data_IF_196508448794
#
_entry.id   IF_196508448794
#
_cell.length_a   1.000
_cell.length_b   1.000
_cell.length_c   1.000
_cell.angle_alpha   90.00
_cell.angle_beta   90.00
_cell.angle_gamma   90.00
#
_symmetry.space_group_name_H-M   'P 1'
#
loop_
_entity.id
_entity.type
_entity.pdbx_description
1 polymer ?
#
# COMPACT_ATOMS: atom_id res chain seq x y z
N UNK A 1 23.61 -6.86 -15.41
CA UNK A 1 23.53 -6.06 -15.14
C UNK A 1 23.21 -6.25 -13.02
N UNK A 2 24.07 -5.38 -12.63
CA UNK A 2 24.17 -5.79 -11.30
C UNK A 2 22.75 -5.70 -10.16
N UNK A 3 22.67 -6.44 -9.55
CA UNK A 3 21.40 -6.80 -9.02
C UNK A 3 21.05 -5.65 -7.69
N UNK A 4 22.03 -4.58 -7.74
CA UNK A 4 21.63 -3.26 -6.67
C UNK A 4 21.22 -2.37 -7.60
N UNK A 5 21.49 -2.19 -9.54
CA UNK A 5 20.83 -1.37 -10.27
C UNK A 5 19.23 -1.52 -10.23
N UNK A 6 19.20 -2.89 -10.56
CA UNK A 6 18.03 -3.45 -10.76
C UNK A 6 17.20 -3.15 -9.64
N UNK A 7 17.36 -3.52 -8.80
CA UNK A 7 16.35 -2.82 -7.33
C UNK A 7 16.41 -1.20 -7.09
N UNK A 8 17.37 -0.73 -7.54
CA UNK A 8 16.99 1.25 -7.46
C UNK A 8 16.29 1.22 -8.25
N UNK A 9 16.25 0.72 -9.77
CA UNK A 9 15.38 0.89 -11.07
C UNK A 9 13.96 0.48 -10.59
N UNK A 10 13.71 -0.43 -10.16
CA UNK A 10 12.38 -0.86 -9.47
C UNK A 10 11.67 -0.14 -8.58
N UNK A 11 12.69 0.55 -7.38
CA UNK A 11 12.02 1.23 -6.69
C UNK A 11 11.59 2.78 -7.34
N UNK A 12 12.79 3.29 -7.91
CA UNK A 12 12.66 4.48 -9.16
C UNK A 12 11.39 4.96 -9.94
N UNK A 13 10.68 3.46 -10.74
CA UNK A 13 10.20 3.55 -11.41
C UNK A 13 8.73 3.57 -10.39
N UNK A 14 8.63 2.52 -9.40
CA UNK A 14 7.37 2.64 -8.60
C UNK A 14 7.06 3.92 -8.16
N UNK A 15 8.15 4.55 -7.32
CA UNK A 15 8.01 6.02 -6.87
C UNK A 15 7.62 6.73 -8.05
N UNK A 16 8.06 6.89 -9.11
CA UNK A 16 7.86 7.81 -10.18
C UNK A 16 6.33 7.24 -10.73
N UNK A 17 5.88 6.26 -10.90
CA UNK A 17 4.28 6.04 -10.78
C UNK A 17 3.53 6.49 -10.54
N UNK A 18 3.80 6.95 -9.27
CA UNK A 18 3.12 7.21 -8.01
C UNK A 18 2.97 8.41 -8.40
N UNK A 19 3.75 8.99 -8.44
CA UNK A 19 3.81 10.65 -8.80
C UNK A 19 3.08 10.82 -10.11
N UNK A 20 3.27 10.26 -10.61
CA UNK A 20 2.73 10.83 -12.95
C UNK A 20 1.46 10.01 -12.63
N UNK A 21 1.17 9.08 -11.66
CA UNK A 21 -0.48 8.81 -11.90
C UNK A 21 -1.58 9.77 -10.89
N UNK A 22 -1.07 10.67 -10.23
CA UNK A 22 -1.72 11.30 -9.01
C UNK A 22 -1.95 10.83 -8.13
N UNK A 23 -1.52 9.29 -7.83
CA UNK A 23 -2.41 8.07 -6.52
C UNK A 23 -2.35 9.19 -5.41
N UNK A 24 -1.55 9.95 -4.87
CA UNK A 24 -2.16 10.85 -3.86
C UNK A 24 -3.75 11.10 -3.73
N UNK A 25 -4.19 11.82 -5.15
CA UNK A 25 -5.29 12.27 -4.95
C UNK A 25 -6.34 10.95 -4.71
N UNK A 26 -5.63 10.15 -5.54
CA UNK A 26 -6.95 8.69 -4.46
C UNK A 26 -6.53 8.55 -3.12
N UNK A 27 -5.67 8.66 -2.81
CA UNK A 27 -5.14 8.38 -1.31
C UNK A 27 -5.21 9.19 -0.36
N UNK A 28 -6.61 10.56 -1.03
CA UNK A 28 -7.08 11.50 0.16
C UNK A 28 -7.75 11.32 0.92
N UNK A 29 -8.24 11.76 2.16
CA UNK A 29 -9.25 11.44 3.43
C UNK A 29 -10.82 12.04 1.95
N UNK A 30 -10.64 12.92 1.21
CA UNK A 30 -11.95 13.14 0.82
C UNK A 30 -12.25 11.90 -0.46
N UNK A 31 -11.43 11.76 -1.15
CA UNK A 31 -11.34 10.72 -1.90
C UNK A 31 -12.00 9.35 -1.68
N UNK A 32 -11.30 8.93 -0.32
CA UNK A 32 -12.03 7.91 0.86
C UNK A 32 -13.64 8.17 1.16
N UNK A 33 -13.76 9.72 1.58
CA UNK A 33 -14.82 9.71 2.26
C UNK A 33 -15.78 9.59 0.78
N UNK A 34 -15.60 9.68 0.20
CA UNK A 34 -16.67 9.76 -1.30
C UNK A 34 -16.38 8.66 -2.17
N UNK A 35 -15.75 8.12 -1.75
CA UNK A 35 -16.11 6.65 -1.77
C UNK A 35 -16.18 5.30 -1.17
N UNK A 36 -16.37 5.67 -0.18
CA UNK A 36 -16.81 4.75 0.70
C UNK A 36 -17.65 3.42 0.65
N UNK A 37 -18.86 4.26 0.25
CA UNK A 37 -19.87 2.80 0.17
C UNK A 37 -19.82 2.67 -0.67
N UNK A 38 -19.46 2.63 -2.27
CA UNK A 38 -18.61 2.45 -3.06
C UNK A 38 -17.97 0.93 -3.01
N UNK A 39 -16.52 1.35 -1.89
CA UNK A 39 -15.43 0.51 -1.65
C UNK A 39 -16.32 -0.77 -0.47
N UNK A 40 -16.80 -0.08 0.02
CA UNK A 40 -17.91 -1.46 1.31
C UNK A 40 -19.06 -1.97 0.08
N UNK A 41 -19.14 -1.85 -1.09
CA UNK A 41 -20.40 -2.75 -1.66
C UNK A 41 -19.30 -3.50 -2.67
N UNK A 42 -17.88 -3.11 -3.26
CA UNK A 42 -17.18 -3.79 -4.43
C UNK A 42 -16.22 -5.16 -2.69
N UNK A 43 -16.44 -4.79 -1.62
CA UNK A 43 -15.71 -5.62 -0.77
C UNK A 43 -17.03 -6.62 -0.40
N UNK A 44 -18.46 -6.46 -0.44
CA UNK A 44 -18.94 -7.11 -0.05
C UNK A 44 -19.62 -7.86 -1.69
N UNK A 45 -19.21 -7.89 -2.92
CA UNK A 45 -19.59 -8.84 -3.69
C UNK A 45 -18.01 -9.53 -3.97
N UNK A 46 -16.95 -8.99 -3.25
CA UNK A 46 -15.40 -10.09 -3.64
C UNK A 46 -14.91 -9.69 -2.56
N UNK A 47 -15.09 -10.71 -1.47
CA UNK A 47 -14.54 -10.00 0.14
C UNK A 47 -12.81 -10.32 -0.32
N UNK A 48 -12.82 -11.60 -0.45
CA UNK A 48 -11.24 -12.06 -0.69
C UNK A 48 -10.66 -11.48 -1.43
N UNK A 49 -10.94 -11.12 -2.69
CA UNK A 49 -10.16 -10.72 -3.73
C UNK A 49 -9.76 -9.22 -2.96
N UNK A 50 -10.90 -8.12 -2.99
CA UNK A 50 -10.49 -6.88 -2.33
C UNK A 50 -9.51 -7.34 -0.60
N UNK A 51 -9.52 -7.96 -0.32
CA UNK A 51 -8.92 -8.23 1.02
C UNK A 51 -7.28 -8.36 0.35
N UNK A 52 -7.17 -9.14 -0.70
CA UNK A 52 -5.76 -9.88 -1.29
C UNK A 52 -5.20 -8.00 -1.97
N UNK A 53 -6.17 -7.75 -2.48
CA UNK A 53 -5.77 -6.33 -3.30
C UNK A 53 -5.55 -4.99 -1.97
N UNK A 54 -6.13 -4.77 -1.12
CA UNK A 54 -5.50 -4.28 -0.01
C UNK A 54 -4.89 -4.28 0.91
N UNK A 55 -4.73 -5.40 0.87
CA UNK A 55 -3.10 -6.00 1.42
C UNK A 55 -1.55 -5.74 0.68
N UNK A 56 -1.81 -5.93 -0.82
CA UNK A 56 -0.89 -5.48 -1.79
C UNK A 56 -0.75 -4.15 -2.28
N UNK A 57 -1.68 -3.15 -1.96
CA UNK A 57 -1.46 -1.90 -2.30
C UNK A 57 -0.65 -1.38 -0.80
N UNK A 58 -1.69 -1.54 0.51
CA UNK A 58 -0.91 -1.12 1.82
C UNK A 58 0.85 -1.99 1.91
N UNK A 59 1.02 -3.03 1.74
CA UNK A 59 2.59 -3.31 1.25
C UNK A 59 3.29 -2.71 0.25
N UNK A 60 2.72 -2.68 -0.89
CA UNK A 60 3.12 -1.70 -1.72
C UNK A 60 3.54 0.13 -1.84
N UNK A 61 2.55 0.55 -0.84
CA UNK A 61 2.77 1.55 -0.12
C UNK A 61 3.97 1.80 1.12
N UNK A 62 4.01 1.03 1.82
CA UNK A 62 5.07 1.03 3.00
C UNK A 62 6.31 0.48 2.30
N UNK A 63 6.38 -0.32 1.12
CA UNK A 63 7.67 -1.04 0.97
C UNK A 63 8.39 -0.44 0.46
N UNK A 64 7.52 0.74 -0.76
CA UNK A 64 8.41 1.81 -1.41
C UNK A 64 8.30 3.03 -0.53
N UNK A 65 7.94 2.93 1.11
CA UNK A 65 8.03 4.80 1.43
C UNK A 65 7.25 5.79 1.18
N UNK A 66 5.84 5.05 0.48
CA UNK A 66 4.79 6.25 -0.35
C UNK A 66 4.02 6.81 0.77
N UNK A 67 3.53 8.18 0.55
CA UNK A 67 2.72 8.64 1.27
C UNK A 67 1.02 7.97 1.28
N UNK A 68 0.30 7.99 1.71
CA UNK A 68 -0.88 7.71 1.83
C UNK A 68 -0.98 6.60 3.31
N UNK A 69 -0.41 5.92 3.41
CA UNK A 69 -0.65 4.76 4.33
C UNK A 69 -1.44 5.07 5.50
N UNK A 70 -1.55 6.02 6.42
CA UNK A 70 -2.48 6.69 7.07
C UNK A 70 -3.88 6.73 6.47
N UNK A 71 -4.09 7.32 5.39
CA UNK A 71 -5.88 7.24 4.71
C UNK A 71 -5.94 5.47 4.61
N UNK A 72 -5.11 4.81 3.82
CA UNK A 72 -5.13 3.36 3.98
C UNK A 72 -5.33 2.52 5.07
N UNK A 73 -5.03 3.00 6.03
CA UNK A 73 -5.55 2.48 7.81
C UNK A 73 -6.63 2.68 8.18
N UNK A 74 -7.39 4.33 7.55
CA UNK A 74 -8.31 4.77 7.95
C UNK A 74 -9.30 3.88 6.91
N UNK A 75 -9.11 3.24 6.00
CA UNK A 75 -10.06 3.17 5.19
C UNK A 75 -9.94 1.53 5.33
N UNK A 76 -9.09 0.95 5.67
CA UNK A 76 -9.43 -0.48 6.30
C UNK A 76 -10.00 -0.75 7.66
N UNK A 77 -10.32 0.34 8.28
CA UNK A 77 -11.13 0.45 9.89
C UNK A 77 -12.29 0.85 9.06
N UNK A 78 -12.32 1.79 8.18
CA UNK A 78 -13.65 1.73 7.65
C UNK A 78 -14.48 0.95 6.99
N UNK A 79 -13.70 -0.09 6.23
CA UNK A 79 -14.27 -0.72 5.19
C UNK A 79 -14.44 -2.43 6.13
N UNK A 80 -13.15 -2.90 6.36
CA UNK A 80 -13.18 -4.17 6.98
C UNK A 80 -13.75 -4.15 8.57
N UNK A 81 -13.94 -3.17 8.69
CA UNK A 81 -14.23 -3.17 10.70
C UNK A 81 -13.21 -2.43 10.98
N UNK A 82 -12.56 -2.74 12.71
CA UNK A 82 -11.73 -2.30 13.66
C UNK A 82 -10.81 -3.22 13.17
N UNK A 83 -11.32 -3.88 13.94
CA UNK A 83 -10.24 -5.60 14.27
C UNK A 83 -10.01 -6.25 12.84
N UNK A 84 -10.66 -6.47 12.30
CA UNK A 84 -10.41 -6.82 10.48
C UNK A 84 -8.92 -5.92 9.97
N UNK A 85 -9.85 -4.81 9.72
CA UNK A 85 -8.80 -3.86 9.73
C UNK A 85 -7.81 -3.84 10.03
N UNK A 86 -7.54 -3.76 11.39
CA UNK A 86 -6.35 -3.43 12.22
C UNK A 86 -5.19 -4.90 11.78
N UNK A 87 -5.65 -5.91 12.15
CA UNK A 87 -5.03 -7.27 11.28
C UNK A 87 -4.54 -7.12 10.05
N UNK A 88 -5.32 -6.93 9.01
CA UNK A 88 -5.00 -6.26 7.17
C UNK A 88 -3.81 -5.86 7.48
N UNK A 89 -3.85 -4.38 7.93
CA UNK A 89 -3.21 -3.26 7.93
C UNK A 89 -1.64 -3.56 8.73
N UNK A 90 -2.01 -4.50 9.75
CA UNK A 90 -0.36 -4.74 10.51
C UNK A 90 -0.05 -6.05 9.95
N UNK A 91 -0.61 -6.73 9.11
CA UNK A 91 -0.04 -7.87 8.17
C UNK A 91 0.78 -7.23 6.88
N UNK A 92 0.15 -5.97 6.25
CA UNK A 92 0.61 -5.45 5.46
C UNK A 92 1.99 -4.23 5.62
N UNK A 93 2.15 -3.65 6.87
CA UNK A 93 2.73 -2.77 7.45
C UNK A 93 4.13 -4.22 7.32
N UNK A 94 3.94 -5.25 8.78
CA UNK A 94 5.05 -5.88 8.37
C UNK A 94 6.12 -6.57 7.18
N UNK A 95 4.98 -6.87 6.61
CA UNK A 95 5.69 -6.93 4.98
C UNK A 95 6.28 -5.94 4.40
N UNK A 96 5.71 -4.98 4.53
CA UNK A 96 6.58 -3.56 3.50
C UNK A 96 7.31 -3.41 4.35
N UNK A 97 7.22 -3.04 5.77
CA UNK A 97 8.70 -2.46 6.41
C UNK A 97 9.40 -3.58 6.35
N UNK A 98 9.38 -4.86 6.26
CA UNK A 98 10.55 -5.85 5.56
C UNK A 98 11.24 -5.83 4.84
N UNK A 99 10.17 -5.63 3.55
CA UNK A 99 10.93 -5.30 2.13
C UNK A 99 11.49 -4.44 1.79
N UNK A 100 11.09 -2.97 3.01
CA UNK A 100 12.06 -1.69 2.64
C UNK A 100 12.68 -2.18 2.95
N UNK A 101 12.91 -2.25 4.72
CA UNK A 101 14.39 -3.08 4.95
C UNK A 101 15.40 -3.33 4.16
N UNK A 102 15.18 -5.16 4.24
CA UNK A 102 15.80 -5.81 3.13
C UNK A 102 16.04 -5.15 1.80
N UNK A 103 15.67 -4.02 1.54
CA UNK A 103 15.44 -3.11 0.15
C UNK A 103 17.10 -2.66 0.35
N UNK A 104 16.74 -1.87 1.40
CA UNK A 104 17.91 -0.82 1.91
C UNK A 104 19.49 -1.97 2.12
N UNK A 105 19.00 -2.63 2.72
CA UNK A 105 20.15 -4.13 3.34
C UNK A 105 21.18 -3.98 1.53
N UNK A 106 20.16 -4.62 0.82
CA UNK A 106 21.04 -5.23 -0.23
C UNK A 106 21.51 -3.70 -1.05
N UNK A 107 21.11 -2.27 -1.34
CA UNK A 107 21.41 -1.38 -1.99
C UNK A 107 22.88 -1.08 -1.02
N UNK A 108 23.02 -0.95 0.58
CA UNK A 108 23.96 -0.31 0.89
C UNK A 108 24.85 -1.09 1.81
N UNK A 109 24.68 -2.32 1.64
CA UNK A 109 25.86 -3.43 1.96
C UNK A 109 26.78 -3.69 0.73
N UNK A 110 27.94 -3.08 1.20
CA UNK A 110 29.25 -3.39 0.63
C UNK A 110 29.53 -4.46 -0.91
#
# INVERSE_FOLDING_TARGET
>A
MNKKITLLLVIGIGIASFYFLDIKEYLSFESLKTNRDRLKIIYQENSIVFIFWFVGVYFLTVSLSLPGATVLTLAAGAIFGSVLGMLLVNIGATLGATAAFLSARFIFRD
#
